data_IF_667609846698
#
_entry.id   IF_667609846698
#
_cell.length_a   1.000
_cell.length_b   1.000
_cell.length_c   1.000
_cell.angle_alpha   90.00
_cell.angle_beta   90.00
_cell.angle_gamma   90.00
#
_symmetry.space_group_name_H-M   'P 1'
#
loop_
_entity.id
_entity.type
_entity.pdbx_description
1 polymer ?
#
# COMPACT_ATOMS: atom_id res chain seq x y z
N UNK A 1 -2.18 -19.39 10.52
CA UNK A 1 -3.09 -18.73 8.96
C UNK A 1 -2.85 -17.26 9.19
N UNK A 2 -2.12 -16.64 8.65
CA UNK A 2 -2.28 -14.97 8.47
C UNK A 2 -3.70 -14.77 7.90
N UNK A 3 -4.20 -14.05 8.90
CA UNK A 3 -5.64 -13.00 9.24
C UNK A 3 -5.16 -11.80 8.57
N UNK A 4 -4.32 -11.70 9.01
CA UNK A 4 -3.75 -9.80 8.46
C UNK A 4 -3.35 -9.79 7.29
N UNK A 5 -3.48 -10.11 6.11
CA UNK A 5 -3.31 -9.53 4.67
C UNK A 5 -4.69 -8.58 4.03
N UNK A 6 -5.95 -9.06 4.63
CA UNK A 6 -7.03 -8.62 4.21
C UNK A 6 -7.50 -7.51 4.82
N UNK A 7 -7.31 -7.23 6.36
CA UNK A 7 -6.98 -6.02 7.48
C UNK A 7 -6.39 -5.03 6.73
N UNK A 8 -5.36 -5.35 6.17
CA UNK A 8 -4.34 -4.31 5.62
C UNK A 8 -4.52 -3.71 3.92
N UNK A 9 -5.08 -4.60 3.48
CA UNK A 9 -5.03 -4.33 1.88
C UNK A 9 -6.51 -3.28 2.43
N UNK A 10 -7.12 -3.61 2.87
CA UNK A 10 -8.47 -2.91 3.07
C UNK A 10 -8.30 -2.16 3.44
N UNK A 11 -7.40 -1.64 4.77
CA UNK A 11 -6.59 -0.27 4.95
C UNK A 11 -6.53 0.82 4.01
N UNK A 12 -5.44 0.40 3.32
CA UNK A 12 -4.92 0.82 2.12
C UNK A 12 -5.90 1.32 1.23
N UNK A 13 -7.02 0.67 0.67
CA UNK A 13 -7.60 1.05 -0.40
C UNK A 13 -8.82 1.88 0.64
N UNK A 14 -9.04 1.94 1.53
CA UNK A 14 -9.83 2.93 2.06
C UNK A 14 -9.10 4.67 2.37
N UNK A 15 -7.77 4.53 2.65
CA UNK A 15 -7.02 5.70 2.04
C UNK A 15 -6.74 6.08 1.03
N UNK A 16 -6.48 5.20 -0.11
CA UNK A 16 -6.78 5.65 -1.43
C UNK A 16 -8.10 6.36 -1.59
N UNK A 17 -9.11 5.89 -1.44
CA UNK A 17 -10.29 6.18 -1.98
C UNK A 17 -10.36 7.44 -0.96
N UNK A 18 -10.09 8.11 0.34
CA UNK A 18 -10.16 9.43 0.65
C UNK A 18 -8.84 10.20 0.32
N UNK A 19 -8.40 9.60 -0.08
CA UNK A 19 -7.24 10.82 -0.73
C UNK A 19 -8.11 11.17 -2.45
N UNK A 20 -8.36 10.17 -2.88
CA UNK A 20 -8.80 10.36 -4.28
C UNK A 20 -10.20 11.29 -4.03
N UNK A 21 -11.06 11.33 -3.23
CA UNK A 21 -11.82 12.15 -2.76
C UNK A 21 -11.58 14.04 -2.40
N UNK A 22 -10.31 13.76 -1.59
CA UNK A 22 -9.93 14.94 -1.36
C UNK A 22 -8.99 15.29 -2.45
N UNK A 23 -8.69 14.89 -3.55
CA UNK A 23 -7.76 15.86 -4.45
C UNK A 23 -5.94 15.41 -4.42
N UNK A 24 -6.23 14.77 -3.36
CA UNK A 24 -4.56 14.32 -2.83
C UNK A 24 -4.29 12.80 -3.56
N UNK A 25 -2.68 13.09 -3.71
CA UNK A 25 -2.04 11.87 -3.52
C UNK A 25 -1.64 11.13 -2.38
N UNK A 26 -1.08 9.80 -2.48
CA UNK A 26 -1.60 8.69 -3.48
C UNK A 26 -2.97 8.59 -3.84
N UNK A 27 -3.55 8.37 -4.88
CA UNK A 27 -5.32 8.36 -4.82
C UNK A 27 -5.50 6.73 -5.61
N UNK A 28 -4.24 6.22 -5.81
CA UNK A 28 -4.46 4.38 -6.68
C UNK A 28 -3.11 3.64 -6.15
N UNK A 29 -2.86 2.65 -6.49
CA UNK A 29 -1.81 1.88 -6.56
C UNK A 29 -0.89 2.16 -7.86
N UNK A 30 -1.65 3.09 -8.78
CA UNK A 30 -0.17 3.19 -9.72
C UNK A 30 0.52 4.50 -9.33
N UNK A 31 -0.02 5.77 -8.65
CA UNK A 31 0.41 6.63 -7.86
C UNK A 31 1.58 5.96 -6.94
N UNK A 32 1.76 5.21 -6.39
CA UNK A 32 2.57 4.51 -5.30
C UNK A 32 3.59 4.23 -5.99
N UNK A 33 3.51 2.93 -7.16
CA UNK A 33 3.98 2.74 -8.03
C UNK A 33 5.18 3.62 -8.73
N UNK A 34 4.45 4.61 -9.39
CA UNK A 34 5.22 5.99 -9.67
C UNK A 34 6.21 6.50 -8.74
N UNK A 35 5.74 7.06 -7.55
CA UNK A 35 6.53 7.52 -6.47
C UNK A 35 7.51 6.39 -5.68
N UNK A 36 7.33 4.94 -5.66
CA UNK A 36 8.28 4.37 -5.18
C UNK A 36 8.92 3.68 -6.58
N UNK A 37 8.92 3.93 -7.67
CA UNK A 37 9.64 3.46 -9.01
C UNK A 37 9.40 1.83 -8.83
N UNK A 38 8.43 1.10 -8.54
CA UNK A 38 7.57 -0.07 -8.65
C UNK A 38 6.49 -0.29 -9.91
N UNK A 39 6.42 -1.32 -10.13
CA UNK A 39 5.84 -1.75 -11.38
C UNK A 39 4.37 -2.07 -10.09
N UNK A 40 2.74 -1.36 -10.83
CA UNK A 40 2.08 -1.77 -10.15
C UNK A 40 1.54 -3.06 -10.21
N UNK A 41 1.75 -4.23 -10.56
CA UNK A 41 1.86 -5.51 -10.02
C UNK A 41 2.38 -6.02 -8.92
N UNK A 42 3.82 -5.43 -8.89
CA UNK A 42 4.50 -5.44 -7.47
C UNK A 42 3.75 -4.77 -6.22
N UNK A 43 3.54 -3.69 -6.39
CA UNK A 43 2.68 -3.00 -5.67
C UNK A 43 1.23 -3.50 -5.04
N UNK A 44 0.76 -4.66 -6.15
CA UNK A 44 -0.60 -5.43 -5.62
C UNK A 44 -0.09 -6.48 -4.88
N UNK A 45 0.92 -7.00 -5.11
CA UNK A 45 1.59 -8.14 -4.44
C UNK A 45 1.88 -7.55 -3.77
N UNK A 46 2.43 -6.77 -3.05
CA UNK A 46 2.92 -6.23 -1.56
C UNK A 46 1.97 -5.69 -0.93
N UNK A 47 0.65 -5.18 -1.27
CA UNK A 47 -0.77 -4.79 -0.17
C UNK A 47 -1.77 -5.69 -0.13
N UNK A 48 -1.00 -7.12 -0.79
CA UNK A 48 -2.14 -8.67 -0.82
C UNK A 48 -1.19 -9.16 0.24
N UNK A 49 0.32 -8.94 0.84
CA UNK A 49 0.68 -10.40 1.46
C UNK A 49 1.46 -11.13 0.19
N UNK A 50 0.92 -10.92 -0.70
CA UNK A 50 1.66 -12.28 -1.60
C UNK A 50 3.27 -12.29 -2.07
N UNK A 51 3.80 -11.44 -0.92
CA UNK A 51 5.33 -11.49 -1.32
C UNK A 51 6.11 -11.71 -0.13
N UNK A 52 7.37 -12.83 -0.41
CA UNK A 52 8.32 -12.92 0.72
C UNK A 52 8.01 -12.42 1.77
N UNK A 53 7.63 -12.77 3.03
CA UNK A 53 8.25 -11.59 4.39
C UNK A 53 9.71 -11.52 4.81
N UNK A 54 9.80 -10.35 4.42
CA UNK A 54 11.36 -10.34 4.47
C UNK A 54 11.55 -9.10 5.04
N UNK A 55 12.83 -8.32 5.74
CA UNK A 55 13.12 -6.97 6.25
C UNK A 55 12.73 -5.86 5.60
N UNK A 56 12.96 -6.31 4.39
CA UNK A 56 12.30 -5.18 3.01
C UNK A 56 10.85 -5.26 2.50
N UNK A 57 10.43 -5.71 2.67
CA UNK A 57 8.78 -6.16 2.63
C UNK A 57 8.29 -5.51 3.29
N UNK A 58 8.86 -5.59 4.79
CA UNK A 58 8.16 -4.66 5.94
C UNK A 58 8.52 -3.18 5.95
N UNK A 59 10.15 -2.93 5.41
CA UNK A 59 10.45 -2.00 5.80
C UNK A 59 9.20 -0.94 4.56
N UNK A 60 9.22 -1.23 3.29
CA UNK A 60 8.17 -0.60 2.02
C UNK A 60 6.95 -0.81 2.79
N UNK A 61 6.46 -1.77 3.05
CA UNK A 61 5.08 -1.56 3.74
C UNK A 61 4.96 -0.93 4.43
N UNK A 62 5.90 -0.33 5.74
CA UNK A 62 5.72 0.40 6.42
C UNK A 62 5.63 2.71 5.64
N UNK A 63 6.25 2.18 4.63
CA UNK A 63 7.11 3.41 4.00
C UNK A 63 5.52 3.75 2.96
N UNK A 64 4.58 2.90 2.48
CA UNK A 64 3.50 2.62 1.97
C UNK A 64 2.63 3.54 2.61
N UNK A 65 2.67 2.74 3.94
CA UNK A 65 1.77 3.14 5.10
C UNK A 65 1.50 4.50 5.43
N UNK A 66 2.88 5.07 5.58
CA UNK A 66 3.02 6.58 5.79
C UNK A 66 2.55 7.62 4.18
N UNK A 67 2.45 7.19 2.89
CA UNK A 67 2.73 7.60 1.99
C UNK A 67 1.03 7.59 1.73
N UNK A 68 0.14 6.54 1.78
CA UNK A 68 -1.11 6.74 1.81
C UNK A 68 -1.58 7.54 3.26
N UNK A 69 -0.87 7.88 4.10
CA UNK A 69 -1.20 8.50 5.18
C UNK A 69 -2.38 7.83 5.99
N UNK A 70 -2.06 6.69 6.11
CA UNK A 70 -2.41 5.60 7.04
C UNK A 70 -2.02 5.96 8.62
N UNK A 71 -2.33 6.79 9.70
CA UNK A 71 -1.78 6.89 10.75
C UNK A 71 -1.79 5.41 11.70
N UNK A 72 -0.40 5.34 12.44
CA UNK A 72 -0.37 3.73 13.43
C UNK A 72 -1.29 4.20 14.70
#
# INVERSE_FOLDING_TARGET
MEIMSYEFADAILVCLKRNKRMGIKPSSQTDIANYFGLSKPYVNQLINGRVANSANTKKRLAEIKKYVGMND
#
